data_IF_256964771986
#
_entry.id   IF_256964771986
#
_cell.length_a   1.000
_cell.length_b   1.000
_cell.length_c   1.000
_cell.angle_alpha   90.00
_cell.angle_beta   90.00
_cell.angle_gamma   90.00
#
_symmetry.space_group_name_H-M   'P 1'
#
loop_
_entity.id
_entity.type
_entity.pdbx_description
1 polymer ?
#
# COMPACT_ATOMS: atom_id res chain seq x y z
N UNK A 1 -14.40 -18.98 43.98
CA UNK A 1 -15.02 -19.26 42.00
C UNK A 1 -13.91 -18.01 41.19
N UNK A 2 -13.21 -18.84 41.12
CA UNK A 2 -12.29 -18.08 40.15
C UNK A 2 -13.02 -18.15 38.49
N UNK A 3 -13.56 -16.48 38.01
CA UNK A 3 -14.23 -16.81 36.82
C UNK A 3 -12.62 -16.31 35.80
N UNK A 4 -12.19 -17.41 34.91
CA UNK A 4 -10.94 -16.78 34.12
C UNK A 4 -11.63 -16.37 33.20
N UNK A 5 -11.65 -15.15 33.07
CA UNK A 5 -12.01 -14.14 32.23
C UNK A 5 -10.85 -14.23 30.61
N UNK A 6 -9.91 -14.58 31.02
CA UNK A 6 -8.56 -14.92 29.75
C UNK A 6 -9.43 -16.10 28.74
N UNK A 7 -10.21 -16.41 28.47
CA UNK A 7 -10.43 -16.86 27.18
C UNK A 7 -11.14 -15.96 26.25
N UNK A 8 -11.49 -15.16 26.43
CA UNK A 8 -12.23 -14.30 25.60
C UNK A 8 -11.54 -13.10 24.70
N UNK A 9 -10.46 -13.26 24.69
CA UNK A 9 -9.40 -12.30 24.53
C UNK A 9 -9.03 -12.69 23.17
N UNK A 10 -8.84 -14.20 22.98
CA UNK A 10 -8.58 -15.26 21.85
C UNK A 10 -9.67 -15.30 20.76
N UNK A 11 -10.75 -15.37 20.86
CA UNK A 11 -11.61 -15.51 20.17
C UNK A 11 -12.12 -14.40 19.08
N UNK A 12 -11.65 -12.92 19.36
CA UNK A 12 -11.57 -11.71 18.68
C UNK A 12 -10.55 -11.99 17.84
N UNK A 13 -9.56 -11.96 17.90
CA UNK A 13 -7.84 -11.74 16.87
C UNK A 13 -8.32 -12.53 15.50
N UNK A 14 -9.07 -13.78 15.72
CA UNK A 14 -9.20 -14.90 13.68
C UNK A 14 -10.22 -14.41 13.43
N UNK A 15 -11.49 -13.27 13.69
CA UNK A 15 -12.57 -12.51 13.16
C UNK A 15 -11.86 -11.46 12.66
N UNK A 16 -11.20 -10.83 13.43
CA UNK A 16 -10.44 -9.49 12.83
C UNK A 16 -9.51 -9.75 11.71
N UNK A 17 -8.87 -10.97 11.91
CA UNK A 17 -7.69 -11.24 10.89
C UNK A 17 -8.96 -12.02 9.36
N UNK A 18 -9.66 -12.47 9.14
CA UNK A 18 -10.31 -12.46 8.58
C UNK A 18 -11.20 -11.57 7.91
N UNK A 19 -11.47 -10.53 8.48
CA UNK A 19 -12.31 -9.70 8.10
C UNK A 19 -11.46 -8.57 7.34
N UNK A 20 -10.22 -8.46 7.79
CA UNK A 20 -9.07 -7.99 6.91
C UNK A 20 -8.73 -8.66 6.01
N UNK A 21 -8.65 -9.56 5.93
CA UNK A 21 -8.02 -10.60 4.65
C UNK A 21 -9.36 -10.53 3.76
N UNK A 22 -10.60 -10.36 3.53
CA UNK A 22 -11.89 -10.24 3.24
C UNK A 22 -11.63 -8.62 2.28
N UNK A 23 -11.49 -7.75 3.26
CA UNK A 23 -11.60 -6.40 2.87
C UNK A 23 -10.48 -5.84 1.61
N UNK A 24 -9.51 -6.96 2.09
CA UNK A 24 -7.94 -6.45 1.52
C UNK A 24 -8.18 -7.17 0.06
N UNK A 25 -9.07 -8.64 -0.34
CA UNK A 25 -9.76 -9.14 -1.28
C UNK A 25 -10.15 -8.75 -2.18
N UNK A 26 -11.48 -7.83 -1.52
CA UNK A 26 -12.18 -6.45 -2.14
C UNK A 26 -11.58 -5.90 -2.81
N UNK A 27 -10.69 -5.13 -2.09
CA UNK A 27 -9.22 -3.90 -2.87
C UNK A 27 -8.71 -4.63 -3.77
N UNK A 28 -8.17 -5.53 -4.02
CA UNK A 28 -7.40 -5.84 -4.75
C UNK A 28 -8.15 -6.79 -5.97
N UNK A 29 -9.58 -7.03 -5.94
CA UNK A 29 -10.12 -7.34 -7.15
C UNK A 29 -11.01 -5.63 -7.78
N UNK A 30 -11.28 -5.54 -7.19
CA UNK A 30 -11.30 -3.59 -7.56
C UNK A 30 -10.60 -3.01 -8.15
N UNK A 31 -9.04 -2.95 -7.79
CA UNK A 31 -8.15 -2.40 -8.29
C UNK A 31 -7.70 -3.66 -9.76
N UNK A 32 -7.99 -4.81 -9.70
CA UNK A 32 -7.81 -5.59 -10.82
C UNK A 32 -8.67 -5.03 -11.88
N UNK A 33 -9.99 -4.53 -11.93
CA UNK A 33 -11.60 -4.31 -12.42
C UNK A 33 -11.11 -2.72 -13.24
N UNK A 34 -10.43 -2.21 -12.14
CA UNK A 34 -10.09 -0.56 -12.40
C UNK A 34 -9.16 -0.44 -13.41
N UNK A 35 -8.21 -1.38 -13.19
CA UNK A 35 -6.85 -1.25 -14.27
C UNK A 35 -7.55 -2.62 -15.68
N UNK A 36 -8.42 -2.66 -15.53
CA UNK A 36 -8.50 -3.95 -17.03
C UNK A 36 -9.21 -2.91 -18.04
N UNK A 37 -8.94 -1.85 -18.10
CA UNK A 37 -9.22 -1.11 -19.35
C UNK A 37 -8.37 -0.75 -20.04
N UNK A 38 -7.37 -0.26 -19.04
CA UNK A 38 -5.27 -0.14 -18.91
C UNK A 38 -4.67 -1.57 -19.64
N UNK A 39 -5.02 -1.87 -19.15
CA UNK A 39 -4.10 -3.63 -19.39
C UNK A 39 -4.67 -4.02 -20.96
N UNK A 40 -6.14 -3.86 -21.19
CA UNK A 40 -6.96 -4.01 -22.63
C UNK A 40 -5.79 -3.17 -23.49
N UNK A 41 -6.01 -1.51 -23.74
CA UNK A 41 -4.85 -0.96 -24.54
C UNK A 41 -3.75 -1.58 -24.31
N UNK A 42 -2.99 -1.85 -23.23
CA UNK A 42 -1.81 -2.63 -23.01
C UNK A 42 -1.39 -3.85 -24.38
N UNK A 43 -2.64 -4.92 -23.90
CA UNK A 43 -2.06 -6.00 -24.49
C UNK A 43 -2.25 -5.57 -26.13
N UNK A 44 -3.33 -4.87 -26.39
CA UNK A 44 -3.63 -4.34 -27.89
C UNK A 44 -2.19 -3.63 -28.95
N UNK A 45 -1.66 -3.09 -27.80
CA UNK A 45 -0.20 -2.43 -27.92
C UNK A 45 0.60 -3.49 -27.94
N UNK A 46 0.70 -4.49 -27.66
CA UNK A 46 2.05 -5.54 -27.58
C UNK A 46 1.20 -7.07 -27.79
N UNK A 47 0.52 -7.39 -28.89
CA UNK A 47 0.29 -8.53 -29.30
C UNK A 47 1.03 -9.54 -29.06
N UNK A 48 0.56 -10.70 -28.37
CA UNK A 48 1.36 -12.00 -28.28
C UNK A 48 2.54 -12.26 -27.05
N UNK A 49 2.23 -11.14 -26.51
CA UNK A 49 3.12 -10.99 -24.83
C UNK A 49 2.32 -10.94 -23.35
N UNK A 50 0.79 -10.69 -23.57
CA UNK A 50 0.16 -11.18 -22.60
C UNK A 50 -0.66 -12.45 -22.60
N UNK A 51 0.11 -13.04 -21.02
CA UNK A 51 -0.63 -14.28 -21.06
C UNK A 51 -1.68 -14.40 -19.73
N UNK A 52 -2.13 -13.27 -19.85
CA UNK A 52 -3.43 -12.79 -18.59
C UNK A 52 -4.37 -13.37 -19.29
N UNK A 53 -5.35 -14.33 -18.72
CA UNK A 53 -6.39 -14.79 -19.06
C UNK A 53 -7.54 -13.85 -18.22
N UNK A 54 -8.38 -13.34 -18.87
CA UNK A 54 -9.87 -11.71 -18.44
C UNK A 54 -10.35 -13.11 -17.54
N UNK A 55 -10.38 -14.48 -17.36
CA UNK A 55 -11.71 -14.83 -16.48
C UNK A 55 -10.82 -15.50 -15.18
N UNK A 56 -9.45 -15.17 -15.45
CA UNK A 56 -9.06 -15.38 -13.92
C UNK A 56 -8.59 -14.33 -13.20
N UNK A 57 -9.51 -12.98 -13.06
CA UNK A 57 -10.19 -12.33 -12.37
C UNK A 57 -10.66 -12.86 -10.88
N UNK A 58 -11.07 -14.55 -11.05
CA UNK A 58 -11.30 -14.58 -9.94
C UNK A 58 -10.58 -16.07 -9.50
N UNK A 59 -9.39 -15.69 -9.90
CA UNK A 59 -8.63 -17.38 -9.56
C UNK A 59 -8.68 -17.29 -7.70
N UNK A 60 -7.93 -18.07 -7.62
CA UNK A 60 -7.54 -18.49 -6.07
C UNK A 60 -6.24 -17.62 -5.44
N UNK A 61 -5.70 -16.97 -6.33
CA UNK A 61 -4.82 -15.97 -6.42
C UNK A 61 -5.17 -14.66 -6.89
N UNK A 62 -5.97 -13.56 -6.14
CA UNK A 62 -6.30 -12.42 -6.99
C UNK A 62 -4.98 -11.28 -7.11
N UNK A 63 -4.07 -11.78 -5.93
CA UNK A 63 -3.11 -10.87 -5.69
C UNK A 63 -1.64 -10.90 -6.85
N UNK A 64 -1.53 -12.17 -6.94
CA UNK A 64 -0.65 -12.32 -8.47
C UNK A 64 -1.20 -12.38 -9.43
N UNK A 65 -2.62 -12.30 -9.62
CA UNK A 65 -3.48 -11.81 -11.28
C UNK A 65 -3.15 -10.34 -10.85
N UNK A 66 -3.28 -9.90 -9.97
CA UNK A 66 -3.17 -7.92 -9.87
C UNK A 66 -1.39 -7.96 -9.96
N UNK A 67 -0.91 -8.23 -9.68
CA UNK A 67 0.72 -8.48 -9.99
C UNK A 67 1.03 -8.28 -11.31
N UNK A 68 0.78 -9.55 -12.47
CA UNK A 68 0.76 -9.61 -13.67
C UNK A 68 0.13 -8.84 -14.44
N UNK A 69 -1.24 -8.26 -13.94
CA UNK A 69 -1.40 -6.82 -14.80
C UNK A 69 -0.67 -5.74 -14.47
N UNK A 70 -0.29 -5.47 -13.46
CA UNK A 70 0.69 -4.38 -13.45
C UNK A 70 1.98 -3.98 -13.78
N UNK A 71 2.29 -5.31 -14.34
CA UNK A 71 3.62 -5.64 -14.52
C UNK A 71 3.33 -5.25 -16.36
N UNK A 72 2.57 -6.03 -16.48
CA UNK A 72 1.84 -5.83 -18.00
C UNK A 72 1.86 -4.39 -18.38
N UNK A 73 1.73 -3.90 -17.48
CA UNK A 73 0.78 -2.29 -18.18
C UNK A 73 2.42 -1.77 -18.02
N UNK A 74 2.85 -1.62 -16.76
CA UNK A 74 4.17 -1.66 -16.94
C UNK A 74 5.48 -1.58 -18.26
N UNK A 75 5.10 -3.15 -18.57
CA UNK A 75 6.22 -3.70 -19.45
C UNK A 75 5.94 -2.53 -21.11
N UNK A 76 4.33 -2.67 -21.09
CA UNK A 76 3.63 -1.28 -22.53
C UNK A 76 4.46 -0.18 -22.19
N UNK A 77 4.31 0.00 -20.56
CA UNK A 77 4.89 1.98 -21.38
C UNK A 77 6.56 2.03 -21.55
N UNK A 78 6.96 1.00 -21.01
CA UNK A 78 8.49 1.68 -20.83
C UNK A 78 9.19 0.62 -22.36
N UNK A 79 8.33 0.09 -23.45
CA UNK A 79 8.65 -0.59 -24.77
C UNK A 79 8.54 0.76 -25.48
N UNK A 80 10.00 0.93 -26.18
CA UNK A 80 10.28 2.23 -27.05
C UNK A 80 10.01 1.52 -28.55
N UNK A 81 9.31 0.61 -28.50
CA UNK A 81 8.75 -0.17 -30.02
C UNK A 81 7.18 0.32 -30.19
N UNK A 82 6.77 0.88 -29.23
CA UNK A 82 5.12 1.04 -28.69
C UNK A 82 5.12 2.11 -28.56
N UNK A 83 3.83 3.07 -29.24
CA UNK A 83 3.30 4.27 -28.25
C UNK A 83 2.61 3.62 -27.90
N UNK A 84 2.64 4.13 -26.36
CA UNK A 84 1.28 3.30 -24.95
C UNK A 84 1.40 4.38 -24.51
N UNK A 85 -0.15 5.43 -24.56
CA UNK A 85 -0.24 7.00 -23.97
C UNK A 85 -0.84 6.38 -22.87
N UNK A 86 -0.77 7.13 -21.82
CA UNK A 86 -1.40 7.27 -20.33
C UNK A 86 -1.53 8.21 -19.55
N UNK A 87 -2.83 8.49 -19.11
CA UNK A 87 -3.31 9.12 -19.01
C UNK A 87 -2.40 10.10 -17.18
N UNK A 88 -2.93 10.78 -16.84
CA UNK A 88 -2.70 10.82 -15.27
C UNK A 88 -3.13 10.10 -14.44
N UNK A 89 -4.75 9.95 -14.65
CA UNK A 89 -5.36 9.25 -13.87
C UNK A 89 -5.31 7.35 -13.56
N UNK A 90 -4.39 7.06 -14.93
CA UNK A 90 -4.21 5.75 -15.15
C UNK A 90 -2.80 5.54 -14.74
N UNK A 91 -1.89 6.55 -14.09
CA UNK A 91 -0.52 6.67 -13.60
C UNK A 91 -0.84 6.14 -12.56
N UNK A 92 -1.75 7.44 -11.94
CA UNK A 92 -2.28 7.81 -10.42
C UNK A 92 -2.98 6.37 -10.17
N UNK A 93 -4.02 5.80 -10.79
CA UNK A 93 -4.52 3.95 -10.56
C UNK A 93 -3.27 3.04 -10.40
N UNK A 94 -2.41 3.32 -11.09
CA UNK A 94 -1.61 2.22 -11.20
C UNK A 94 -0.26 2.05 -9.91
N UNK A 95 -0.38 3.37 -9.20
CA UNK A 95 0.69 3.48 -7.87
C UNK A 95 -0.02 3.14 -6.83
N UNK A 96 -0.97 3.64 -7.20
CA UNK A 96 -1.97 2.67 -6.09
C UNK A 96 -2.19 1.55 -5.76
N UNK A 97 -2.18 1.03 -7.18
CA UNK A 97 -2.53 -0.39 -7.15
C UNK A 97 -1.00 -1.33 -6.38
N UNK A 98 -0.05 -0.95 -7.05
CA UNK A 98 1.59 -1.25 -6.57
C UNK A 98 1.41 -0.99 -5.19
N UNK A 99 1.26 0.04 -4.22
CA UNK A 99 0.93 0.44 -2.67
C UNK A 99 0.14 -0.45 -2.65
N UNK A 100 -0.89 -0.72 -2.69
CA UNK A 100 -1.52 -2.16 -2.29
C UNK A 100 -1.17 -3.25 -2.23
N UNK A 101 0.08 -3.52 -2.89
CA UNK A 101 0.10 -4.56 -3.16
C UNK A 101 1.69 -4.98 -1.93
N UNK A 102 2.29 -4.04 -2.07
CA UNK A 102 3.58 -3.15 -1.25
C UNK A 102 3.03 -3.55 0.13
N UNK A 103 2.29 -2.77 0.60
CA UNK A 103 1.70 -2.23 1.65
C UNK A 103 1.35 -3.79 2.42
N UNK A 104 1.94 -4.95 1.54
CA UNK A 104 1.60 -6.16 2.24
C UNK A 104 2.64 -6.99 3.28
N UNK A 105 3.57 -6.42 2.48
CA UNK A 105 4.75 -7.21 3.24
C UNK A 105 5.38 -5.32 4.40
N UNK A 106 4.87 -5.11 4.38
CA UNK A 106 5.11 -3.87 5.46
C UNK A 106 4.39 -3.65 6.49
N UNK A 107 3.23 -5.05 6.64
CA UNK A 107 2.52 -5.35 7.46
C UNK A 107 2.45 -6.12 8.40
N UNK A 108 4.03 -6.81 8.00
CA UNK A 108 4.91 -7.78 9.21
C UNK A 108 6.25 -7.04 9.83
N UNK A 109 6.65 -5.79 9.10
CA UNK A 109 7.35 -5.48 10.16
C UNK A 109 6.79 -4.20 11.15
N UNK A 110 5.87 -4.54 11.87
CA UNK A 110 5.86 -3.22 12.88
C UNK A 110 6.73 -2.80 13.26
N UNK A 111 7.10 -1.17 12.64
CA UNK A 111 7.87 -0.27 13.49
C UNK A 111 7.46 -0.07 14.79
N UNK A 112 8.33 -0.59 15.02
CA UNK A 112 8.30 -0.31 16.85
C UNK A 112 8.16 1.16 17.12
N UNK A 113 6.72 1.62 17.41
CA UNK A 113 6.46 2.73 17.79
C UNK A 113 8.23 3.85 18.81
N UNK A 114 8.84 4.62 18.04
CA UNK A 114 9.90 4.72 18.46
C UNK A 114 9.80 5.84 19.35
N UNK A 115 9.40 5.53 20.86
CA UNK A 115 9.14 6.55 21.92
C UNK A 115 10.58 7.46 21.68
N UNK A 116 10.94 8.11 20.85
CA UNK A 116 12.38 9.14 20.79
C UNK A 116 11.44 10.20 20.88
N UNK A 117 10.64 10.79 21.33
CA UNK A 117 10.40 12.09 21.25
C UNK A 117 10.52 12.35 22.87
N UNK A 118 12.11 12.14 23.04
CA UNK A 118 12.92 13.30 24.26
C UNK A 118 12.34 14.47 23.85
N UNK A 119 11.40 15.32 24.66
CA UNK A 119 11.38 16.21 24.94
C UNK A 119 12.61 17.16 25.16
N UNK A 120 13.25 17.86 24.15
CA UNK A 120 14.59 18.49 25.03
C UNK A 120 13.77 19.44 25.76
N UNK A 121 14.36 19.92 26.88
CA UNK A 121 13.90 21.08 27.85
C UNK A 121 14.52 22.22 27.12
N UNK A 122 13.19 22.91 26.62
CA UNK A 122 13.71 24.26 26.31
C UNK A 122 14.81 24.96 27.25
N UNK A 123 16.03 25.07 26.76
CA UNK A 123 16.73 25.93 27.88
C UNK A 123 16.78 26.91 27.76
N UNK A 124 16.13 27.50 28.90
CA UNK A 124 15.37 28.89 28.85
C UNK A 124 16.97 30.03 29.12
N UNK A 125 17.29 30.64 27.87
CA UNK A 125 18.24 31.75 28.09
C UNK A 125 17.97 32.39 28.84
N UNK A 126 18.84 32.61 30.09
CA UNK A 126 18.14 34.12 31.38
C UNK A 126 19.20 34.86 30.79
N UNK A 127 18.93 35.36 29.64
CA UNK A 127 19.82 37.04 29.43
C UNK A 127 19.88 37.71 30.80
N UNK A 128 21.22 37.28 31.01
CA UNK A 128 21.50 38.18 32.60
C UNK A 128 21.98 39.77 32.43
N UNK A 129 21.13 40.87 32.13
CA UNK A 129 21.49 42.25 32.08
C UNK A 129 22.61 42.40 33.04
N UNK A 130 23.90 43.11 32.70
CA UNK A 130 25.15 43.45 33.65
C UNK A 130 23.85 45.21 34.21
N UNK A 131 24.25 45.46 35.26
CA UNK A 131 24.12 46.60 35.93
C UNK A 131 24.73 47.86 35.20
N UNK A 132 24.39 48.68 35.44
CA UNK A 132 24.30 49.99 34.06
C UNK A 132 25.02 50.70 35.58
N UNK A 133 26.21 50.99 36.07
CA UNK A 133 26.75 52.02 36.84
C UNK A 133 27.38 53.25 36.04
N UNK A 134 26.04 54.12 36.43
CA UNK A 134 26.49 55.46 36.08
C UNK A 134 27.51 56.07 37.45
N UNK A 135 28.37 57.33 36.84
CA UNK A 135 28.94 57.94 38.37
C UNK A 135 28.46 58.85 38.29
#
# INVERSE_FOLDING_TARGET
MVVDQTADGRGVQPAVRRAQHRSRRRHTISFTAQLEPLWLRATLARPGLSQADPLAANSEDPEGHLHRVIVEIRDAMIDPRITFATSTDDRSLLERAESHLVGNDTAVATPLPSHSQARRPALRVTVQTPPTTSP
#
